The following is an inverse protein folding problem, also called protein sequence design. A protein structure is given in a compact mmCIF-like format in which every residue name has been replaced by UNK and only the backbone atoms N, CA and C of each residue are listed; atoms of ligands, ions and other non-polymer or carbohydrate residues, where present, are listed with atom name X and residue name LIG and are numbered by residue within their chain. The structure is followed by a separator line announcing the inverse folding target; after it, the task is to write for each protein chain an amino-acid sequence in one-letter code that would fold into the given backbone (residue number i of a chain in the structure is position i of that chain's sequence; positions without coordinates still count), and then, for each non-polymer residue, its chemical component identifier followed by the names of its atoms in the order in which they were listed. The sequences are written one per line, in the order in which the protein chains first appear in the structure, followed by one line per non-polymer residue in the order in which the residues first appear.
data_IF_188703527932
#
_entry.id   IF_188703527932
#
_cell.length_a   1.000
_cell.length_b   1.000
_cell.length_c   1.000
_cell.angle_alpha   90.00
_cell.angle_beta   90.00
_cell.angle_gamma   90.00
#
_symmetry.space_group_name_H-M   'P 1'
#
loop_
_entity.id
_entity.type
_entity.pdbx_description
1 polymer ?
#
# COMPACT_ATOMS: atom_id res chain seq x y z
N UNK A 1 -0.18 6.03 2.92
CA UNK A 1 -0.55 5.39 2.12
C UNK A 1 -2.20 4.96 2.87
N UNK A 2 -1.56 4.48 3.77
CA UNK A 2 -2.84 3.74 4.53
C UNK A 2 -3.84 4.46 5.46
N UNK A 3 -3.16 5.61 5.78
CA UNK A 3 -3.97 6.91 6.47
C UNK A 3 -4.76 7.96 5.65
N UNK A 4 -6.01 7.63 5.98
CA UNK A 4 -6.90 8.34 5.28
C UNK A 4 -7.60 9.58 6.22
N UNK A 5 -8.00 10.61 5.22
CA UNK A 5 -8.14 12.17 6.00
C UNK A 5 -9.59 12.40 5.44
N UNK A 6 -10.79 12.60 6.30
CA UNK A 6 -11.86 13.20 5.95
C UNK A 6 -11.85 14.66 5.89
N UNK A 7 -11.68 15.16 4.48
CA UNK A 7 -11.71 16.55 4.02
C UNK A 7 -13.30 16.70 3.22
N UNK A 8 -14.20 17.88 3.78
CA UNK A 8 -15.42 18.02 3.49
C UNK A 8 -16.31 16.88 2.88
N UNK A 9 -16.25 15.53 3.70
CA UNK A 9 -16.76 14.75 3.59
C UNK A 9 -16.00 13.34 2.48
N UNK A 10 -15.26 13.86 2.27
CA UNK A 10 -14.08 12.78 1.01
C UNK A 10 -12.95 12.07 1.98
N UNK A 11 -12.96 11.00 1.51
CA UNK A 11 -11.85 10.44 2.09
C UNK A 11 -9.91 10.60 1.08
N UNK A 12 -9.87 11.28 1.76
CA UNK A 12 -8.70 11.38 0.78
C UNK A 12 -6.90 11.03 1.63
N UNK A 13 -6.21 10.08 0.63
CA UNK A 13 -4.71 10.45 1.60
C UNK A 13 -3.92 11.18 2.54
N UNK A 14 -3.64 11.28 2.89
CA UNK A 14 -2.32 12.35 3.40
C UNK A 14 -1.45 12.91 2.32
N UNK A 15 -1.17 12.30 1.74
CA UNK A 15 0.04 12.87 0.31
C UNK A 15 -0.98 14.01 -0.45
N UNK A 16 -2.27 13.78 -0.52
CA UNK A 16 -3.17 14.65 -1.33
C UNK A 16 -3.28 15.95 -0.49
N UNK A 17 -2.99 16.12 1.03
CA UNK A 17 -3.28 16.97 1.61
C UNK A 17 -2.12 17.97 2.45
N UNK A 18 -0.56 17.17 1.99
CA UNK A 18 0.16 17.89 2.61
C UNK A 18 1.26 16.94 1.95
N UNK A 19 2.83 17.18 2.05
CA UNK A 19 3.68 16.96 1.82
C UNK A 19 4.42 15.95 2.73
N UNK A 20 5.20 14.76 2.71
CA UNK A 20 5.61 13.72 3.51
C UNK A 20 6.84 13.51 3.64
N UNK A 21 7.97 14.18 4.33
CA UNK A 21 9.31 13.81 4.52
C UNK A 21 9.75 13.20 5.51
N UNK A 22 10.55 12.86 5.79
CA UNK A 22 11.72 12.21 6.78
C UNK A 22 13.17 12.69 7.01
N UNK A 23 12.97 13.48 7.64
CA UNK A 23 14.58 14.44 7.32
C UNK A 23 15.42 13.19 8.67
N UNK A 24 14.99 12.82 9.40
CA UNK A 24 15.61 11.65 10.27
C UNK A 24 15.09 10.18 9.97
N UNK A 25 15.73 9.29 10.63
CA UNK A 25 15.56 7.75 10.53
C UNK A 25 14.23 7.39 11.32
N UNK A 26 14.21 8.04 12.23
CA UNK A 26 12.68 8.13 13.10
C UNK A 26 12.20 9.22 13.24
N UNK A 27 12.16 10.36 12.46
CA UNK A 27 11.27 11.51 12.43
C UNK A 27 10.24 11.90 10.79
N UNK A 28 9.20 11.30 11.32
CA UNK A 28 7.72 11.69 9.82
C UNK A 28 7.45 12.97 10.06
N UNK A 29 7.19 14.32 9.03
CA UNK A 29 7.18 15.55 8.95
C UNK A 29 5.76 14.97 7.82
N UNK A 30 5.11 15.94 8.39
CA UNK A 30 4.03 16.56 7.06
C UNK A 30 3.68 17.63 7.36
N UNK A 31 3.76 18.47 5.49
CA UNK A 31 3.52 19.77 5.67
C UNK A 31 2.40 19.72 5.23
N UNK A 32 1.41 20.47 5.81
CA UNK A 32 -0.14 20.30 5.45
C UNK A 32 -0.62 21.59 4.81
N UNK A 33 -0.75 21.73 3.69
CA UNK A 33 -1.06 22.86 2.84
C UNK A 33 -2.39 23.58 3.02
N UNK A 34 -3.22 23.30 3.86
CA UNK A 34 -4.29 24.02 4.21
C UNK A 34 -3.85 24.07 5.80
N UNK A 35 -3.98 24.98 6.24
CA UNK A 35 -4.33 25.15 7.90
C UNK A 35 -5.41 24.83 8.47
N UNK A 36 -6.40 24.61 7.92
CA UNK A 36 -7.53 24.04 8.04
C UNK A 36 -8.25 22.60 8.60
N UNK A 37 -6.59 22.16 7.48
CA UNK A 37 -6.96 20.79 7.26
C UNK A 37 -5.93 19.72 8.46
N UNK A 38 -5.12 21.01 9.48
CA UNK A 38 -4.02 20.11 10.38
C UNK A 38 -5.12 19.50 11.16
N UNK A 39 -5.73 19.93 11.80
CA UNK A 39 -6.74 19.19 12.53
C UNK A 39 -7.62 17.90 12.25
N UNK A 40 -8.05 17.61 10.88
CA UNK A 40 -8.49 17.05 10.30
C UNK A 40 -7.09 15.50 10.01
N UNK A 41 -5.96 16.20 9.59
CA UNK A 41 -4.94 15.16 9.38
C UNK A 41 -4.16 14.79 10.66
N UNK A 42 -4.54 15.80 12.05
CA UNK A 42 -4.05 14.60 13.68
C UNK A 42 -4.88 13.71 13.64
N UNK A 43 -5.88 14.28 13.92
CA UNK A 43 -7.20 13.03 14.50
C UNK A 43 -7.12 11.97 13.38
N UNK A 44 -6.75 12.27 12.22
CA UNK A 44 -6.86 10.35 11.38
C UNK A 44 -6.00 10.03 11.51
N UNK A 45 -4.41 10.62 11.92
CA UNK A 45 -3.24 9.54 12.45
C UNK A 45 -3.67 9.25 14.03
N UNK A 46 -4.30 10.33 15.00
CA UNK A 46 -4.50 9.13 16.00
C UNK A 46 -5.53 8.39 16.02
N UNK A 47 -6.43 8.39 14.87
CA UNK A 47 -7.70 7.03 15.12
C UNK A 47 -6.70 6.02 14.53
N UNK A 48 -5.72 6.15 13.40
CA UNK A 48 -4.97 5.07 12.98
C UNK A 48 -4.10 3.89 13.67
N UNK A 49 -3.96 2.59 13.70
CA UNK A 49 -3.49 1.89 14.51
C UNK A 49 -1.85 2.01 14.07
N UNK A 50 -1.64 3.28 13.78
CA UNK A 50 -0.03 3.00 13.63
C UNK A 50 0.75 3.40 15.55
N UNK A 51 -0.18 3.48 16.06
CA UNK A 51 0.57 4.45 17.49
C UNK A 51 1.46 5.13 17.50
N UNK A 52 1.33 6.07 16.61
CA UNK A 52 2.46 7.54 16.55
C UNK A 52 1.29 8.41 17.24
N UNK A 53 2.45 9.50 17.73
CA UNK A 53 1.87 10.49 18.74
C UNK A 53 1.90 12.12 18.12
N UNK A 54 1.22 12.06 17.00
CA UNK A 54 1.42 13.43 16.20
C UNK A 54 1.58 14.66 17.33
N UNK A 55 2.67 15.58 16.73
CA UNK A 55 3.15 16.98 17.58
C UNK A 55 2.91 18.03 16.24
N UNK A 56 1.72 18.81 16.55
CA UNK A 56 1.57 19.90 15.86
C UNK A 56 2.54 21.35 15.92
N UNK A 57 3.00 21.82 15.14
CA UNK A 57 3.95 23.10 14.47
C UNK A 57 3.12 23.68 13.70
N UNK A 58 2.03 24.67 14.09
CA UNK A 58 1.54 25.24 12.68
C UNK A 58 0.94 24.38 11.74
N UNK A 59 1.78 24.74 10.08
CA UNK A 59 1.08 23.58 9.50
C UNK A 59 1.84 22.25 9.51
N UNK A 60 2.88 22.03 10.10
CA UNK A 60 3.97 21.25 10.28
C UNK A 60 3.15 20.11 11.27
N UNK A 61 3.49 18.95 10.86
CA UNK A 61 3.18 17.69 12.10
C UNK A 61 4.29 16.95 12.07
N UNK A 62 5.05 17.04 13.49
CA UNK A 62 5.98 15.79 13.52
C UNK A 62 5.87 14.46 13.92
N UNK A 63 5.58 13.59 13.59
CA UNK A 63 5.51 12.08 13.59
C UNK A 63 6.66 11.31 14.64
N UNK A 64 7.50 11.27 15.88
CA UNK A 64 8.39 10.73 15.74
C UNK A 64 7.85 8.92 16.11
N UNK A 65 8.68 8.35 15.61
CA UNK A 65 8.84 7.04 15.51
C UNK A 65 9.48 6.75 16.46
N UNK A 66 8.57 5.43 17.33
CA UNK A 66 9.74 4.66 18.70
C UNK A 66 10.37 3.97 18.05
N UNK A 67 11.52 3.68 19.20
CA UNK A 67 12.65 2.51 18.66
C UNK A 67 11.50 0.62 18.55
N UNK A 68 12.21 0.69 17.49
CA UNK A 68 11.35 -1.23 17.46
C UNK A 68 12.03 -1.86 18.70
N UNK A 69 10.74 -2.37 19.60
CA UNK A 69 11.32 -3.60 20.51
C UNK A 69 11.41 -5.14 19.18
N UNK A 70 11.50 -6.33 19.80
CA UNK A 70 11.42 -7.54 19.23
C UNK A 70 9.85 -7.44 19.13
N UNK A 71 8.96 -7.22 20.32
CA UNK A 71 7.56 -7.82 20.06
C UNK A 71 7.16 -6.90 18.77
N UNK A 72 7.18 -5.65 18.47
CA UNK A 72 6.95 -4.83 17.76
C UNK A 72 7.59 -4.94 16.08
N UNK A 73 8.66 -5.42 15.92
CA UNK A 73 9.18 -6.26 14.85
C UNK A 73 8.53 -7.45 14.46
N UNK A 74 8.38 -8.38 15.07
CA UNK A 74 7.23 -9.25 14.93
C UNK A 74 6.23 -8.99 14.68
N UNK A 75 5.47 -8.24 15.23
CA UNK A 75 3.92 -7.60 14.81
C UNK A 75 4.17 -6.96 13.33
N UNK A 76 4.53 -5.91 13.43
CA UNK A 76 5.22 -5.57 11.70
C UNK A 76 5.52 -6.96 10.47
N UNK A 77 6.23 -7.99 11.02
CA UNK A 77 6.46 -8.68 10.00
C UNK A 77 5.00 -9.40 9.81
N UNK A 78 4.72 -9.59 10.66
CA UNK A 78 3.40 -10.73 10.98
C UNK A 78 2.39 -9.54 9.62
N UNK A 79 2.16 -8.16 10.06
CA UNK A 79 1.75 -6.92 8.83
C UNK A 79 2.10 -7.23 7.42
N UNK A 80 3.04 -7.33 7.16
CA UNK A 80 4.04 -7.42 5.97
C UNK A 80 3.38 -8.47 5.02
N UNK A 81 3.70 -9.74 6.17
CA UNK A 81 3.31 -11.14 5.40
C UNK A 81 2.14 -10.93 4.71
N UNK A 82 1.04 -10.26 5.89
CA UNK A 82 -0.77 -10.45 5.33
C UNK A 82 -1.06 -9.51 3.77
N UNK A 83 -0.14 -8.17 4.53
CA UNK A 83 -0.72 -7.40 3.15
C UNK A 83 0.26 -8.11 1.77
N UNK A 84 1.23 -8.67 1.80
CA UNK A 84 1.70 -9.35 0.47
C UNK A 84 0.44 -10.32 0.29
N UNK A 85 0.30 -11.25 1.08
CA UNK A 85 -0.60 -12.24 0.50
C UNK A 85 -2.12 -11.79 0.15
N UNK A 86 -2.66 -10.71 0.63
CA UNK A 86 -3.71 -9.86 0.31
C UNK A 86 -3.54 -9.00 -1.27
N UNK A 87 -2.46 -8.73 -1.49
CA UNK A 87 -2.11 -8.60 -2.63
C UNK A 87 -1.35 -9.51 -4.01
N UNK A 88 -1.11 -10.30 -3.24
CA UNK A 88 -1.20 -11.72 -4.16
C UNK A 88 -2.95 -12.09 -4.91
N UNK A 89 -3.60 -12.09 -3.55
CA UNK A 89 -4.67 -12.34 -3.86
C UNK A 89 -5.24 -11.64 -5.00
N UNK A 90 -5.48 -10.32 -4.58
CA UNK A 90 -5.82 -9.39 -5.75
C UNK A 90 -4.94 -9.34 -7.01
N UNK A 91 -4.34 -10.23 -7.54
CA UNK A 91 -3.11 -10.38 -8.45
C UNK A 91 -3.95 -11.11 -9.10
N UNK A 92 -3.97 -12.51 -8.50
CA UNK A 92 -4.50 -13.86 -9.06
C UNK A 92 -6.37 -13.86 -9.48
N UNK A 93 -6.75 -12.71 -8.65
CA UNK A 93 -8.33 -12.18 -8.98
C UNK A 93 -8.63 -11.32 -10.23
N UNK A 94 -7.19 -10.81 -10.38
CA UNK A 94 -7.05 -9.88 -12.33
C UNK A 94 -6.67 -10.72 -12.90
N UNK A 95 -6.02 -11.81 -12.83
CA UNK A 95 -5.72 -12.95 -13.91
C UNK A 95 -6.90 -13.83 -13.88
N UNK A 96 -7.82 -14.16 -13.49
CA UNK A 96 -8.98 -14.90 -13.42
C UNK A 96 -9.98 -13.97 -14.30
N UNK A 97 -10.22 -12.86 -14.12
CA UNK A 97 -10.90 -11.57 -14.90
C UNK A 97 -10.68 -11.32 -16.53
N UNK A 98 -9.12 -11.44 -16.27
CA UNK A 98 -8.94 -11.55 -17.77
C UNK A 98 -8.67 -12.80 -18.45
N UNK A 99 -8.37 -13.66 -17.44
CA UNK A 99 -9.08 -14.97 -18.48
C UNK A 99 -10.04 -15.84 -18.88
N UNK A 100 -11.17 -14.86 -18.00
CA UNK A 100 -12.57 -14.61 -18.23
C UNK A 100 -13.28 -14.17 -19.76
N UNK A 101 -12.46 -13.09 -19.85
CA UNK A 101 -13.02 -11.70 -20.91
C UNK A 101 -11.91 -12.57 -22.04
N UNK A 102 -11.08 -13.12 -21.78
CA UNK A 102 -10.35 -13.87 -23.03
C UNK A 102 -11.31 -15.35 -23.88
N UNK A 103 -11.98 -16.18 -22.82
CA UNK A 103 -12.79 -16.73 -23.15
C UNK A 103 -14.22 -16.24 -23.16
N UNK A 104 -14.73 -14.90 -23.58
CA UNK A 104 -16.12 -14.39 -23.76
C UNK A 104 -15.72 -13.63 -25.08
N UNK A 105 -14.36 -13.17 -25.54
CA UNK A 105 -13.74 -13.28 -26.97
C UNK A 105 -13.79 -14.12 -28.04
N UNK A 106 -13.16 -15.55 -27.12
CA UNK A 106 -13.13 -16.50 -28.22
C UNK A 106 -14.76 -17.55 -28.21
N UNK A 107 -15.21 -17.30 -27.45
CA UNK A 107 -16.77 -17.55 -27.32
C UNK A 107 -17.72 -16.47 -29.19
N UNK A 108 -17.31 -14.60 -28.76
CA UNK A 108 -18.10 -14.48 -29.89
C UNK A 108 -17.55 -14.36 -31.00
N UNK A 109 -16.64 -15.24 -30.67
CA UNK A 109 -15.31 -15.64 -32.27
C UNK A 109 -14.74 -14.23 -32.54
N UNK A 110 -14.49 -12.93 -31.66
CA UNK A 110 -13.34 -12.19 -32.13
C UNK A 110 -12.04 -12.54 -31.77
N UNK A 111 -11.60 -13.06 -31.30
CA UNK A 111 -10.18 -13.84 -30.95
C UNK A 111 -9.83 -15.50 -32.12
N UNK A 112 -9.11 -16.26 -32.02
CA UNK A 112 -8.83 -17.11 -32.57
C UNK A 112 -8.34 -18.19 -31.49
N UNK A 113 -8.65 -19.48 -31.16
CA UNK A 113 -7.95 -20.11 -30.37
C UNK A 113 -6.19 -20.60 -30.10
N UNK A 114 -6.11 -20.30 -30.94
CA UNK A 114 -4.24 -19.71 -31.06
C UNK A 114 -4.07 -18.91 -29.90
N UNK A 115 -4.85 -17.39 -30.84
CA UNK A 115 -4.58 -15.97 -30.22
C UNK A 115 -5.06 -16.84 -28.47
N UNK A 116 -6.08 -16.47 -28.11
CA UNK A 116 -6.77 -17.25 -26.32
C UNK A 116 -5.78 -17.59 -26.13
N UNK A 117 -4.99 -18.99 -26.10
CA UNK A 117 -3.91 -19.73 -25.67
C UNK A 117 -2.72 -18.79 -25.61
N UNK A 118 -2.39 -18.28 -26.38
CA UNK A 118 -0.96 -16.99 -26.53
C UNK A 118 -1.41 -16.12 -25.54
N UNK A 119 -2.27 -15.50 -25.70
CA UNK A 119 -2.71 -14.54 -24.62
C UNK A 119 -3.07 -14.78 -22.94
N UNK A 120 -4.00 -16.15 -23.09
CA UNK A 120 -3.70 -16.68 -21.65
C UNK A 120 -2.23 -17.06 -20.88
N UNK A 121 -1.46 -17.87 -21.73
CA UNK A 121 -0.36 -17.69 -20.85
C UNK A 121 0.73 -16.25 -21.29
N UNK A 122 0.37 -14.90 -21.72
CA UNK A 122 0.97 -14.20 -20.89
C UNK A 122 0.61 -13.60 -20.57
N UNK A 123 -0.45 -13.46 -20.01
CA UNK A 123 -1.34 -13.38 -18.41
C UNK A 123 -0.54 -14.26 -17.45
N UNK A 124 -0.66 -15.16 -17.62
CA UNK A 124 -0.05 -16.15 -16.46
C UNK A 124 1.62 -15.83 -16.02
N UNK A 125 2.19 -15.38 -17.09
CA UNK A 125 3.77 -14.98 -17.35
C UNK A 125 3.56 -13.33 -16.55
N UNK A 126 2.98 -12.82 -16.67
CA UNK A 126 3.06 -11.17 -15.91
C UNK A 126 2.35 -11.50 -14.15
N UNK A 127 1.31 -12.35 -14.63
CA UNK A 127 0.98 -12.46 -13.39
C UNK A 127 2.26 -13.23 -12.32
N UNK A 128 2.94 -13.95 -12.61
CA UNK A 128 3.93 -14.58 -11.66
C UNK A 128 5.00 -13.92 -11.54
N UNK A 129 5.66 -13.02 -12.65
CA UNK A 129 6.09 -12.06 -12.56
C UNK A 129 5.88 -11.26 -11.57
N UNK A 130 4.65 -10.54 -11.64
CA UNK A 130 4.17 -9.53 -10.57
C UNK A 130 4.30 -10.31 -8.60
N UNK A 131 3.89 -11.82 -8.64
CA UNK A 131 3.34 -12.28 -7.45
C UNK A 131 5.09 -12.64 -6.57
N UNK A 132 6.27 -12.70 -7.79
CA UNK A 132 7.56 -12.66 -7.18
C UNK A 132 8.05 -11.35 -6.88
N UNK A 133 7.43 -10.11 -7.75
CA UNK A 133 8.12 -9.03 -7.02
C UNK A 133 7.57 -8.76 -6.18
N UNK A 134 6.33 -8.86 -5.63
CA UNK A 134 5.70 -8.96 -4.11
C UNK A 134 5.89 -9.74 -3.39
N UNK A 135 6.74 -11.08 -3.19
CA UNK A 135 7.83 -11.55 -2.86
C UNK A 135 9.17 -11.19 -2.36
N UNK A 136 9.66 -10.73 -3.08
CA UNK A 136 11.03 -10.05 -2.78
C UNK A 136 10.44 -8.76 -2.45
N UNK A 137 9.77 -7.93 -2.33
CA UNK A 137 9.63 -6.73 -1.58
C UNK A 137 8.92 -6.85 0.02
N UNK A 138 8.22 -8.01 0.27
CA UNK A 138 7.99 -8.31 1.23
C UNK A 138 9.06 -9.26 2.14
N UNK A 139 9.76 -9.94 1.28
CA UNK A 139 11.48 -10.35 2.06
C UNK A 139 12.72 -9.24 2.56
N UNK A 140 12.58 -8.29 1.25
CA UNK A 140 13.45 -6.73 1.60
C UNK A 140 12.68 -6.13 3.18
N UNK A 141 11.52 -5.79 2.81
CA UNK A 141 11.29 -5.42 4.20
C UNK A 141 11.22 -5.89 5.38
N UNK A 142 11.11 -7.64 5.53
CA UNK A 142 11.34 -7.84 6.79
C UNK A 142 12.86 -7.87 7.21
N UNK A 143 13.50 -8.34 6.70
CA UNK A 143 15.22 -7.97 6.56
C UNK A 143 15.19 -6.45 7.48
N UNK A 144 14.74 -5.24 6.45
CA UNK A 144 14.87 -3.75 7.12
C UNK A 144 14.11 -3.94 8.58
N UNK A 145 13.20 -4.43 8.57
CA UNK A 145 12.51 -4.34 10.01
C UNK A 145 13.21 -4.94 11.39
N UNK A 146 14.34 -6.31 10.96
CA UNK A 146 15.15 -6.43 11.60
C UNK A 146 16.40 -6.30 11.87
N UNK A 147 16.72 -5.26 11.14
CA UNK A 147 17.84 -4.62 10.88
C UNK A 147 18.05 -3.20 11.47
N UNK A 148 17.05 -2.55 11.37
CA UNK A 148 16.52 -0.99 12.05
C UNK A 148 16.69 -1.03 13.61
#
# INVERSE_FOLDING_TARGET
DLVKVDVYGQQMPINQVGSITTPEPRMINIQVWDANNVSLVDAAIQKSDLGLNPQIDGQLIRLPVPELNEERRTELKKLIKSMGEKCKVSIRNIRREANEELKKLLKSKEIGEDEEKSSEKNVQTITDEHIKTVDEKVSLKEKEIMTI
#
